data_IF_101744266480
#
_entry.id   IF_101744266480
#
_cell.length_a   1.000
_cell.length_b   1.000
_cell.length_c   1.000
_cell.angle_alpha   90.00
_cell.angle_beta   90.00
_cell.angle_gamma   90.00
#
_symmetry.space_group_name_H-M   'P 1'
#
loop_
_entity.id
_entity.type
_entity.pdbx_description
1 polymer ?
#
# COMPACT_ATOMS: atom_id res chain seq x y z
N UNK A 1 -11.56 -4.20 0.59
CA UNK A 1 -10.54 -3.87 1.55
C UNK A 1 -9.28 -3.38 0.38
N UNK A 2 -8.90 -2.61 -0.12
CA UNK A 2 -7.54 -2.36 -0.99
C UNK A 2 -6.25 -3.24 -0.50
N UNK A 3 -6.02 -3.45 -1.59
CA UNK A 3 -5.23 -4.68 -2.03
C UNK A 3 -3.32 -4.25 -2.62
N UNK A 4 -2.04 -4.37 -1.83
CA UNK A 4 -1.45 -4.65 -2.21
C UNK A 4 -0.69 -5.59 -2.44
N UNK A 5 -0.35 -6.04 -3.73
CA UNK A 5 0.23 -7.19 -4.49
C UNK A 5 1.79 -7.28 -4.17
N UNK A 6 2.60 -8.16 -3.51
CA UNK A 6 3.94 -8.34 -3.18
C UNK A 6 4.70 -9.32 -4.85
N UNK A 7 5.36 -9.00 -5.42
CA UNK A 7 5.87 -9.01 -6.41
C UNK A 7 7.18 -8.78 -6.17
N UNK A 8 7.83 -10.25 -7.74
CA UNK A 8 9.64 -10.13 -7.24
C UNK A 8 10.19 -11.43 -7.94
N UNK A 9 11.64 -11.15 -8.52
CA UNK A 9 12.12 -12.27 -9.04
C UNK A 9 12.27 -13.45 -7.74
N UNK A 10 12.23 -15.17 -8.60
CA UNK A 10 12.39 -15.89 -7.71
C UNK A 10 13.45 -15.93 -7.04
N UNK A 11 13.30 -16.40 -5.48
CA UNK A 11 14.67 -16.12 -4.65
C UNK A 11 15.00 -14.78 -3.71
N UNK A 12 14.39 -13.79 -4.05
CA UNK A 12 14.52 -12.04 -3.49
C UNK A 12 14.02 -12.26 -2.25
N UNK A 13 13.33 -13.32 -1.37
CA UNK A 13 12.53 -12.89 -0.15
C UNK A 13 10.89 -12.66 0.01
N UNK A 14 9.95 -12.74 -1.18
CA UNK A 14 8.64 -12.37 -0.85
C UNK A 14 8.27 -13.18 -0.33
N UNK A 15 8.25 -14.74 -0.17
CA UNK A 15 7.31 -15.55 0.39
C UNK A 15 7.69 -15.31 2.13
N UNK A 16 9.41 -15.19 2.36
CA UNK A 16 9.82 -14.70 3.95
C UNK A 16 9.52 -13.36 4.17
N UNK A 17 9.03 -12.38 3.44
CA UNK A 17 8.41 -10.93 3.41
C UNK A 17 6.70 -11.23 3.87
N UNK A 18 6.05 -12.55 2.98
CA UNK A 18 4.83 -12.34 3.48
C UNK A 18 4.56 -13.01 4.50
N UNK A 19 5.14 -13.91 5.06
CA UNK A 19 5.48 -14.94 5.97
C UNK A 19 5.43 -14.00 7.18
N UNK A 20 6.51 -12.85 7.18
CA UNK A 20 6.75 -12.28 8.26
C UNK A 20 5.65 -11.12 8.96
N UNK A 21 4.99 -10.84 7.53
CA UNK A 21 3.72 -9.90 7.52
C UNK A 21 2.55 -10.24 8.15
N UNK A 22 2.51 -11.98 7.88
CA UNK A 22 1.15 -12.41 8.05
C UNK A 22 1.89 -13.34 9.85
N UNK A 23 2.40 -13.43 10.23
CA UNK A 23 2.97 -14.53 11.22
C UNK A 23 2.48 -13.48 12.13
N UNK A 24 2.98 -12.40 12.69
CA UNK A 24 2.36 -11.69 13.92
C UNK A 24 1.09 -11.21 14.24
N UNK A 25 -0.40 -12.35 12.96
CA UNK A 25 -1.69 -12.05 12.84
C UNK A 25 -2.45 -13.22 12.79
N UNK A 26 -2.40 -14.08 13.69
CA UNK A 26 -3.46 -15.27 13.76
C UNK A 26 -4.68 -14.07 14.69
N UNK A 27 -4.41 -13.57 15.23
CA UNK A 27 -4.99 -12.48 16.02
C UNK A 27 -6.26 -11.53 15.20
N UNK A 28 -5.27 -11.12 14.54
CA UNK A 28 -6.28 -10.07 13.12
C UNK A 28 -7.31 -10.60 12.56
N UNK A 29 -7.62 -11.86 12.23
CA UNK A 29 -8.53 -12.95 11.49
C UNK A 29 -9.65 -12.59 12.37
N UNK A 30 -9.59 -12.74 13.71
CA UNK A 30 -10.46 -13.03 14.88
C UNK A 30 -11.33 -11.98 14.86
N UNK A 31 -10.62 -10.67 14.81
CA UNK A 31 -11.16 -9.40 14.88
C UNK A 31 -12.13 -8.72 13.82
N UNK A 32 -12.11 -9.07 12.86
CA UNK A 32 -12.52 -8.56 11.38
C UNK A 32 -13.52 -10.00 10.77
N UNK A 33 -14.87 -10.01 10.81
CA UNK A 33 -15.37 -11.01 11.23
C UNK A 33 -16.01 -11.13 9.38
N UNK A 34 -15.18 -10.34 8.70
CA UNK A 34 -15.68 -10.18 6.81
C UNK A 34 -14.63 -10.75 6.46
N UNK A 35 -13.30 -10.97 6.99
CA UNK A 35 -11.80 -11.19 6.09
C UNK A 35 -12.14 -12.85 5.68
N UNK A 36 -12.45 -13.04 4.40
CA UNK A 36 -12.60 -14.36 3.90
C UNK A 36 -10.83 -14.90 3.92
N UNK A 37 -10.45 -16.00 4.58
CA UNK A 37 -9.48 -16.47 4.13
C UNK A 37 -9.21 -17.59 3.11
N UNK A 38 -8.12 -16.07 2.36
CA UNK A 38 -8.32 -16.68 0.36
C UNK A 38 -6.72 -17.50 0.74
N UNK A 39 -6.09 -17.88 -0.08
CA UNK A 39 -4.89 -18.74 -0.14
C UNK A 39 -4.17 -17.47 -0.77
N UNK A 40 -3.02 -16.93 0.12
CA UNK A 40 -2.22 -16.13 -0.60
C UNK A 40 -2.09 -14.51 -0.21
N UNK A 41 -3.52 -14.50 0.73
CA UNK A 41 -3.93 -13.23 1.18
C UNK A 41 -3.58 -13.16 2.42
N UNK A 42 -3.08 -11.86 2.83
CA UNK A 42 -2.88 -11.92 4.60
C UNK A 42 -3.66 -10.16 4.70
N UNK A 43 -4.05 -10.34 5.93
CA UNK A 43 -4.68 -9.35 6.41
C UNK A 43 -4.01 -8.58 7.76
N UNK A 44 -2.94 -7.52 7.38
CA UNK A 44 -2.26 -6.71 7.71
C UNK A 44 -2.90 -5.15 8.94
N UNK A 45 -2.27 -5.60 10.34
CA UNK A 45 -2.50 -4.48 11.17
C UNK A 45 -1.44 -3.05 10.56
N UNK A 46 -2.00 -2.25 10.65
CA UNK A 46 -1.29 -1.29 9.96
C UNK A 46 -1.17 -0.20 11.86
N UNK A 47 -0.03 -0.36 12.04
CA UNK A 47 1.02 0.40 13.30
C UNK A 47 0.85 1.12 13.09
N UNK A 48 0.25 1.70 14.49
CA UNK A 48 -0.37 3.14 14.74
C UNK A 48 0.05 3.48 16.42
N UNK A 49 0.87 4.04 16.62
CA UNK A 49 1.67 4.67 18.20
C UNK A 49 -0.17 5.57 18.80
N UNK A 50 -0.73 5.98 17.95
CA UNK A 50 -1.47 6.81 18.70
C UNK A 50 -2.64 6.21 18.73
N UNK A 51 -2.91 5.21 18.06
CA UNK A 51 -4.02 4.38 18.93
C UNK A 51 -3.36 3.59 20.07
N UNK A 52 -2.50 3.16 19.90
CA UNK A 52 -1.72 2.65 21.58
C UNK A 52 -1.84 3.88 23.02
N UNK A 53 -1.59 4.53 22.31
CA UNK A 53 -1.88 6.23 23.39
C UNK A 53 -2.90 5.95 23.56
N UNK A 54 -4.20 6.20 22.51
CA UNK A 54 -5.77 6.30 23.13
C UNK A 54 -6.15 4.99 23.97
N UNK A 55 -5.69 4.22 23.32
CA UNK A 55 -6.02 2.88 24.36
C UNK A 55 -5.78 2.50 25.91
N UNK A 56 -4.69 3.68 26.20
CA UNK A 56 -3.98 3.59 27.67
C UNK A 56 -4.80 4.45 28.30
N UNK A 57 -4.64 5.80 27.39
CA UNK A 57 -5.66 7.11 27.95
C UNK A 57 -7.14 6.93 28.54
N UNK A 58 -8.07 6.06 27.55
CA UNK A 58 -9.44 5.69 27.83
C UNK A 58 -9.86 4.25 28.44
N UNK A 59 -8.57 3.40 28.48
CA UNK A 59 -8.67 2.29 29.03
C UNK A 59 -10.12 1.44 28.60
N UNK A 60 -10.29 1.11 27.10
CA UNK A 60 -11.45 0.58 26.47
C UNK A 60 -11.71 -0.99 26.88
N UNK A 61 -12.53 -1.77 27.09
CA UNK A 61 -12.24 -3.16 26.78
C UNK A 61 -11.43 -3.85 25.33
N UNK A 62 -11.52 -3.16 24.72
CA UNK A 62 -10.56 -3.55 22.65
C UNK A 62 -9.94 -2.19 22.13
N UNK A 63 -8.36 -2.88 21.66
CA UNK A 63 -7.99 -1.94 20.71
C UNK A 63 -8.31 -3.27 19.72
N UNK A 64 -8.81 -1.72 18.43
CA UNK A 64 -9.13 -2.55 17.20
C UNK A 64 -8.15 -2.07 16.08
N UNK A 65 -6.73 -1.92 15.30
CA UNK A 65 -6.23 -1.10 15.01
C UNK A 65 -6.86 -1.08 13.04
N UNK A 66 -6.56 -0.51 12.05
CA UNK A 66 -6.45 -0.45 10.94
C UNK A 66 -5.73 -1.27 10.21
N UNK A 67 -6.10 -2.16 9.07
CA UNK A 67 -5.92 -3.15 8.77
C UNK A 67 -5.58 -2.85 6.93
N UNK A 68 -4.60 -3.12 6.10
CA UNK A 68 -4.37 -3.55 4.85
C UNK A 68 -4.10 -5.25 4.04
N UNK A 69 -4.40 -5.55 3.06
CA UNK A 69 -4.06 -6.46 2.48
C UNK A 69 -3.17 -6.87 1.90
N UNK A 70 -2.28 -7.98 1.96
CA UNK A 70 -0.86 -8.07 1.16
C UNK A 70 -1.17 -9.16 0.46
N UNK A 71 -0.94 -9.18 -1.08
CA UNK A 71 -1.41 -10.55 -1.59
C UNK A 71 0.17 -11.60 -2.04
N UNK A 72 0.38 -12.11 -1.67
CA UNK A 72 1.49 -13.01 -2.55
C UNK A 72 1.22 -13.84 -3.81
N UNK A 73 2.01 -12.77 -4.45
CA UNK A 73 1.97 -13.22 -6.19
C UNK A 73 3.06 -13.91 -6.78
N UNK A 74 2.76 -14.99 -6.95
CA UNK A 74 3.81 -15.88 -7.58
C UNK A 74 5.22 -15.60 -8.91
N UNK A 75 6.26 -15.51 -8.42
CA UNK A 75 7.37 -15.09 -8.72
C UNK A 75 7.17 -14.67 -10.36
N UNK A 76 7.95 -13.86 -10.74
CA UNK A 76 7.76 -13.46 -12.22
C UNK A 76 8.82 -14.45 -12.57
N UNK A 77 8.47 -15.11 -13.80
CA UNK A 77 9.61 -15.71 -14.84
C UNK A 77 9.67 -14.61 -16.23
N UNK A 78 10.89 -14.52 -16.44
CA UNK A 78 11.15 -14.42 -17.93
C UNK A 78 10.09 -14.11 -19.09
N UNK A 79 9.94 -13.31 -19.65
CA UNK A 79 9.13 -14.27 -21.29
C UNK A 79 7.40 -14.09 -20.64
N UNK A 80 7.15 -13.76 -19.18
CA UNK A 80 5.46 -13.66 -18.60
C UNK A 80 4.78 -13.27 -19.48
N UNK A 81 4.93 -12.14 -20.37
CA UNK A 81 3.88 -11.05 -21.22
C UNK A 81 3.88 -11.60 -22.48
N UNK A 82 4.86 -13.03 -22.78
CA UNK A 82 4.78 -13.70 -23.94
C UNK A 82 3.76 -14.86 -24.40
N UNK A 83 3.36 -15.04 -23.17
CA UNK A 83 1.83 -15.74 -22.79
C UNK A 83 1.60 -16.76 -22.85
N UNK A 84 2.23 -17.76 -22.51
CA UNK A 84 2.01 -19.28 -22.02
C UNK A 84 2.30 -19.70 -20.73
N UNK A 85 0.88 -19.91 -20.10
CA UNK A 85 0.64 -20.55 -18.76
C UNK A 85 0.66 -19.44 -17.46
N UNK A 86 1.60 -19.99 -16.42
CA UNK A 86 2.01 -19.50 -15.61
C UNK A 86 2.57 -17.71 -15.03
N UNK A 87 3.16 -17.17 -16.65
CA UNK A 87 3.11 -15.67 -17.35
C UNK A 87 1.39 -15.16 -16.90
N UNK A 88 0.96 -15.67 -17.50
CA UNK A 88 -0.57 -14.95 -17.92
C UNK A 88 -1.19 -15.06 -16.26
N UNK A 89 -1.34 -15.87 -15.47
CA UNK A 89 -1.86 -16.10 -13.85
C UNK A 89 -1.03 -14.85 -13.03
N UNK A 90 0.28 -14.68 -13.14
CA UNK A 90 0.96 -13.68 -12.84
C UNK A 90 0.89 -12.22 -12.73
N UNK A 91 0.27 -11.71 -14.21
CA UNK A 91 -0.12 -10.59 -14.56
C UNK A 91 -1.66 -10.74 -14.54
N UNK A 92 -2.51 -12.07 -14.53
CA UNK A 92 -3.70 -11.34 -13.85
C UNK A 92 -3.95 -10.70 -12.35
N UNK A 93 -3.12 -11.70 -11.76
CA UNK A 93 -3.24 -11.15 -10.04
C UNK A 93 -2.50 -10.05 -10.14
N UNK A 94 -1.61 -9.40 -10.66
CA UNK A 94 -1.07 -8.24 -10.39
C UNK A 94 -2.59 -7.47 -10.87
N UNK A 95 -3.33 -7.47 -11.88
CA UNK A 95 -4.53 -7.10 -11.88
C UNK A 95 -5.85 -6.63 -11.27
N UNK A 96 -5.60 -7.73 -10.51
CA UNK A 96 -6.26 -7.79 -9.23
C UNK A 96 -6.24 -7.04 -7.88
N UNK A 97 -4.49 -6.35 -7.86
CA UNK A 97 -4.63 -5.48 -6.37
C UNK A 97 -4.45 -4.28 -7.14
N UNK A 98 -4.64 -3.23 -6.03
CA UNK A 98 -4.66 -1.72 -6.53
C UNK A 98 -3.01 -0.85 -5.93
N UNK A 99 -2.00 -1.40 -5.92
CA UNK A 99 -0.65 -1.18 -5.86
C UNK A 99 0.27 -2.18 -5.89
N UNK A 100 1.71 -1.99 -5.83
CA UNK A 100 2.34 -3.12 -6.18
C UNK A 100 3.61 -3.03 -5.31
N UNK A 101 4.02 -4.07 -4.91
CA UNK A 101 5.30 -3.89 -3.73
C UNK A 101 6.32 -4.58 -4.59
N UNK A 102 7.04 -4.13 -5.16
CA UNK A 102 8.17 -4.87 -5.54
C UNK A 102 9.42 -5.18 -4.78
N UNK A 103 9.92 -6.93 -4.59
CA UNK A 103 10.36 -6.91 -3.52
C UNK A 103 12.08 -7.58 -4.98
N UNK A 104 12.94 -6.83 -4.59
CA UNK A 104 14.54 -6.53 -5.00
C UNK A 104 15.28 -7.26 -3.91
N UNK A 105 16.33 -7.79 -4.61
CA UNK A 105 17.57 -8.57 -4.13
C UNK A 105 18.62 -7.58 -3.83
N UNK A 106 19.12 -7.30 -2.70
CA UNK A 106 19.90 -6.30 -2.41
C UNK A 106 21.22 -6.68 -1.90
N UNK A 107 21.36 -7.83 -1.24
CA UNK A 107 22.51 -8.64 -0.44
C UNK A 107 23.12 -9.78 -1.81
N UNK A 108 24.13 -10.20 -1.16
CA UNK A 108 24.94 -11.74 -1.57
C UNK A 108 24.55 -12.76 -0.53
N UNK A 109 24.63 -13.96 -0.92
CA UNK A 109 24.24 -14.89 -0.13
C UNK A 109 24.48 -15.90 -0.79
N UNK A 110 25.75 -16.76 -0.40
CA UNK A 110 25.95 -17.89 -1.38
C UNK A 110 25.13 -18.97 -1.24
N UNK A 111 24.40 -19.25 -0.13
CA UNK A 111 23.50 -20.37 0.08
C UNK A 111 22.16 -20.06 -0.54
N UNK A 112 21.84 -18.85 -0.91
CA UNK A 112 20.81 -18.03 -1.76
C UNK A 112 21.17 -18.32 -3.43
N UNK A 113 20.90 -18.73 -4.58
CA UNK A 113 21.00 -19.23 -5.60
C UNK A 113 20.01 -17.52 -6.43
N UNK A 114 20.65 -16.79 -6.96
CA UNK A 114 19.85 -15.65 -7.75
C UNK A 114 19.48 -16.20 -9.07
N UNK A 115 18.14 -16.60 -9.67
CA UNK A 115 17.65 -17.04 -10.73
C UNK A 115 18.65 -16.38 -11.93
N UNK A 116 19.07 -14.99 -11.87
CA UNK A 116 19.51 -14.34 -12.94
C UNK A 116 21.24 -14.39 -12.83
N UNK A 117 21.81 -15.00 -12.09
CA UNK A 117 23.38 -15.06 -11.68
C UNK A 117 23.79 -14.20 -10.64
N UNK A 118 24.19 -13.31 -10.84
CA UNK A 118 25.24 -12.68 -9.86
C UNK A 118 24.26 -11.58 -9.81
N UNK A 119 23.89 -11.05 -8.29
CA UNK A 119 23.00 -10.24 -7.82
C UNK A 119 23.12 -9.10 -8.20
N UNK A 120 22.28 -8.22 -8.83
CA UNK A 120 21.86 -7.02 -9.66
C UNK A 120 20.56 -6.49 -10.10
N UNK A 121 20.28 -5.12 -8.49
CA UNK A 121 19.47 -4.92 -8.55
C UNK A 121 18.94 -4.25 -9.61
N UNK A 122 19.76 -3.42 -10.56
CA UNK A 122 19.21 -2.83 -11.73
C UNK A 122 18.86 -3.60 -12.64
N UNK A 123 18.86 -4.31 -12.62
CA UNK A 123 18.81 -5.72 -13.54
C UNK A 123 17.43 -6.59 -13.50
N UNK A 124 17.50 -6.92 -12.07
CA UNK A 124 16.27 -7.37 -11.59
C UNK A 124 14.97 -6.24 -11.44
N UNK A 125 15.29 -4.53 -11.28
CA UNK A 125 13.99 -3.70 -11.20
C UNK A 125 13.68 -3.60 -13.14
N UNK A 126 14.70 -3.76 -13.97
CA UNK A 126 14.59 -3.63 -15.43
C UNK A 126 13.79 -4.80 -16.13
N UNK A 127 14.13 -5.66 -15.62
CA UNK A 127 13.16 -7.30 -15.81
C UNK A 127 11.60 -7.58 -15.40
N UNK A 128 11.29 -6.80 -14.36
CA UNK A 128 10.15 -6.94 -14.13
C UNK A 128 9.41 -5.33 -14.60
N UNK A 129 9.78 -4.50 -14.71
CA UNK A 129 9.27 -3.09 -15.57
C UNK A 129 9.28 -3.91 -17.08
N UNK A 130 9.75 -3.94 -17.21
CA UNK A 130 9.57 -4.47 -18.79
C UNK A 130 8.69 -5.60 -18.95
N UNK A 131 8.29 -6.34 -18.09
CA UNK A 131 7.58 -7.37 -18.18
C UNK A 131 5.97 -7.20 -18.16
N UNK A 132 6.12 -5.87 -17.22
CA UNK A 132 4.65 -5.41 -16.98
C UNK A 132 4.70 -4.46 -18.04
N UNK A 133 5.29 -3.29 -18.89
CA UNK A 133 5.16 -2.81 -19.79
C UNK A 133 5.03 -3.00 -21.19
N UNK A 134 5.39 -4.56 -21.05
CA UNK A 134 5.05 -5.62 -22.88
C UNK A 134 3.47 -5.76 -22.69
N UNK A 135 3.18 -6.51 -21.18
CA UNK A 135 1.70 -6.90 -20.89
C UNK A 135 0.80 -6.04 -21.79
N UNK A 136 1.42 -4.38 -20.67
CA UNK A 136 0.66 -3.16 -21.32
C UNK A 136 0.39 -2.78 -22.74
N UNK A 137 1.36 -2.68 -22.95
CA UNK A 137 1.81 -2.55 -24.85
C UNK A 137 0.12 -3.29 -25.91
N UNK A 138 0.38 -4.71 -25.63
CA UNK A 138 -0.20 -5.13 -26.26
C UNK A 138 -1.89 -4.92 -25.72
N UNK A 139 -2.72 -4.30 -24.51
CA UNK A 139 -3.80 -3.62 -24.18
C UNK A 139 -3.81 -2.39 -24.65
N UNK A 140 -2.60 -1.90 -24.71
CA UNK A 140 -2.94 -0.23 -25.39
C UNK A 140 -3.32 -0.03 -26.88
N UNK A 141 -2.05 -1.24 -27.53
CA UNK A 141 -1.74 -1.10 -29.33
C UNK A 141 -3.62 -1.69 -29.89
N UNK A 142 -4.04 -2.68 -29.10
CA UNK A 142 -5.67 -2.89 -29.07
C UNK A 142 -6.61 -1.78 -29.14
N UNK A 143 -6.47 -1.16 -28.03
CA UNK A 143 -7.61 -0.43 -27.52
C UNK A 143 -7.50 0.89 -28.31
N UNK A 144 -6.43 1.59 -28.48
CA UNK A 144 -6.31 2.72 -29.80
C UNK A 144 -6.45 2.28 -31.10
N UNK A 145 -6.35 0.75 -31.61
CA UNK A 145 -6.91 0.28 -32.91
C UNK A 145 -8.26 0.50 -33.31
N UNK A 146 -9.32 0.67 -32.08
CA UNK A 146 -10.17 0.56 -32.15
C UNK A 146 -11.06 1.91 -31.29
N UNK A 147 -10.24 2.15 -30.99
CA UNK A 147 -10.69 3.67 -30.37
C UNK A 147 -10.36 4.94 -31.74
N UNK A 148 -9.74 4.51 -33.07
CA UNK A 148 -9.23 5.51 -33.97
C UNK A 148 -10.49 5.27 -34.92
N UNK A 149 -10.58 3.77 -34.72
CA UNK A 149 -12.06 3.84 -35.68
C UNK A 149 -13.31 4.66 -35.30
N UNK A 150 -13.81 4.50 -34.24
CA UNK A 150 -15.00 5.48 -33.53
C UNK A 150 -14.26 7.05 -33.16
N UNK A 151 -12.89 7.73 -33.48
CA UNK A 151 -12.68 8.72 -33.52
C UNK A 151 -12.82 9.15 -34.76
N UNK A 152 -12.25 8.80 -35.78
CA UNK A 152 -13.10 9.12 -37.26
C UNK A 152 -14.07 9.03 -37.55
N UNK A 153 -15.39 8.47 -36.57
CA UNK A 153 -16.45 8.84 -37.15
C UNK A 153 -17.05 10.22 -36.79
N UNK A 154 -16.24 10.82 -35.69
CA UNK A 154 -16.14 12.26 -35.51
C UNK A 154 -16.95 12.08 -33.72
N UNK A 155 -16.59 11.00 -33.35
CA UNK A 155 -16.91 10.82 -32.11
C UNK A 155 -15.69 11.82 -30.97
N UNK A 156 -15.81 12.99 -29.92
CA UNK A 156 -14.91 13.55 -29.45
C UNK A 156 -14.66 13.33 -28.12
N UNK A 157 -15.24 12.10 -27.69
CA UNK A 157 -14.62 11.36 -26.64
C UNK A 157 -13.81 10.37 -26.75
N UNK A 158 -13.77 9.95 -27.79
CA UNK A 158 -12.80 9.29 -28.30
C UNK A 158 -11.88 9.70 -29.05
N UNK A 159 -11.61 10.55 -29.48
CA UNK A 159 -10.49 11.74 -29.73
C UNK A 159 -9.45 12.03 -28.83
N UNK A 160 -9.94 12.38 -27.29
CA UNK A 160 -9.37 12.44 -26.26
C UNK A 160 -8.90 11.27 -25.87
N UNK A 161 -9.53 10.37 -25.70
CA UNK A 161 -9.37 9.02 -25.23
C UNK A 161 -8.08 8.27 -26.71
N UNK A 162 -7.68 8.80 -27.95
CA UNK A 162 -6.44 8.37 -28.61
C UNK A 162 -5.62 9.06 -28.37
N UNK A 163 -5.55 10.32 -27.44
CA UNK A 163 -4.43 11.21 -27.13
C UNK A 163 -3.53 10.53 -26.26
N UNK A 164 -4.46 10.58 -25.18
CA UNK A 164 -3.98 9.94 -24.03
C UNK A 164 -3.37 8.13 -24.01
N UNK A 165 -3.96 7.91 -25.38
CA UNK A 165 -3.50 5.81 -25.83
C UNK A 165 -2.04 6.42 -26.51
N UNK A 166 -2.10 7.15 -27.15
CA UNK A 166 -0.69 7.41 -27.88
C UNK A 166 0.18 8.00 -27.45
N UNK A 167 0.46 8.68 -26.27
CA UNK A 167 1.18 9.11 -25.23
C UNK A 167 1.45 7.83 -24.65
N UNK A 168 0.66 7.17 -23.92
CA UNK A 168 0.96 6.21 -23.47
C UNK A 168 1.63 5.64 -23.92
N UNK A 169 1.65 4.68 -25.05
CA UNK A 169 2.11 3.85 -26.10
C UNK A 169 3.44 4.48 -26.35
N UNK A 170 3.95 5.89 -26.09
CA UNK A 170 4.90 6.06 -26.54
C UNK A 170 5.96 6.39 -24.92
N UNK A 171 5.44 6.20 -23.55
CA UNK A 171 5.97 5.95 -22.53
C UNK A 171 6.14 4.63 -22.53
N UNK A 172 5.53 3.72 -22.68
CA UNK A 172 5.79 2.10 -23.02
C UNK A 172 6.79 1.90 -23.83
N UNK A 173 6.91 2.17 -24.68
CA UNK A 173 7.96 2.32 -25.78
C UNK A 173 9.46 2.78 -25.26
N UNK A 174 9.62 3.53 -24.21
CA UNK A 174 10.80 4.13 -23.98
C UNK A 174 11.49 3.78 -23.08
N UNK A 175 10.41 2.30 -22.58
CA UNK A 175 10.70 1.68 -21.19
C UNK A 175 9.94 2.52 -19.78
N UNK A 176 8.95 3.58 -19.78
CA UNK A 176 8.48 3.90 -18.96
C UNK A 176 7.29 3.75 -18.26
N UNK A 177 6.76 3.89 -17.09
CA UNK A 177 5.30 3.09 -16.82
C UNK A 177 4.34 4.37 -17.44
N UNK A 178 2.43 3.76 -18.31
CA UNK A 178 1.92 4.26 -17.96
C UNK A 178 1.36 5.27 -17.29
N UNK A 179 1.71 5.39 -15.89
CA UNK A 179 1.52 6.30 -14.81
C UNK A 179 2.16 8.07 -15.43
N UNK A 180 3.13 7.39 -16.00
CA UNK A 180 3.77 9.20 -16.53
C UNK A 180 3.33 9.35 -17.69
N UNK A 181 2.13 9.38 -18.12
CA UNK A 181 1.16 9.36 -19.03
C UNK A 181 -0.01 10.55 -18.43
N UNK A 182 0.10 10.34 -17.00
CA UNK A 182 -1.32 10.43 -16.25
C UNK A 182 -1.34 12.36 -15.85
N UNK A 183 -1.04 12.96 -16.64
CA UNK A 183 -0.98 14.48 -16.25
C UNK A 183 -2.25 15.27 -15.97
N UNK A 184 -3.34 14.59 -16.29
CA UNK A 184 -4.93 15.16 -15.93
C UNK A 184 -5.26 14.12 -14.94
N UNK A 185 -6.88 14.63 -14.39
CA UNK A 185 -7.71 13.54 -13.29
C UNK A 185 -7.99 12.70 -13.96
N UNK A 186 -8.88 13.00 -15.58
CA UNK A 186 -9.21 12.35 -16.45
C UNK A 186 -8.73 11.49 -17.27
N UNK A 187 -7.12 11.69 -17.51
CA UNK A 187 -6.58 10.69 -18.07
C UNK A 187 -6.03 9.29 -16.61
N UNK A 188 -5.53 10.19 -15.79
CA UNK A 188 -5.19 8.68 -14.31
C UNK A 188 -6.97 7.99 -14.55
N UNK A 189 -7.86 8.85 -14.59
CA UNK A 189 -9.43 7.68 -14.12
C UNK A 189 -9.42 6.76 -15.43
N UNK A 190 -8.97 7.07 -16.51
CA UNK A 190 -8.94 6.34 -17.80
C UNK A 190 -7.92 5.50 -18.14
N UNK A 191 -6.74 5.62 -17.26
CA UNK A 191 -5.88 4.44 -17.15
C UNK A 191 -6.16 3.46 -16.14
N UNK A 192 -6.55 3.96 -15.09
CA UNK A 192 -7.30 3.22 -13.79
C UNK A 192 -8.23 1.93 -14.61
N UNK A 193 -9.63 2.63 -15.63
CA UNK A 193 -10.26 1.54 -16.12
C UNK A 193 -9.92 0.90 -17.25
N UNK A 194 -8.60 1.17 -18.06
CA UNK A 194 -7.97 0.54 -18.90
C UNK A 194 -7.26 -1.10 -17.98
N UNK A 195 -6.93 -1.10 -16.77
CA UNK A 195 -6.11 -2.08 -15.53
C UNK A 195 -5.37 -2.11 -16.60
N UNK A 196 -4.39 -1.18 -16.37
CA UNK A 196 -3.44 -0.78 -17.08
C UNK A 196 -1.94 -1.05 -15.80
N UNK A 197 -1.15 -2.54 -15.59
CA UNK A 197 -0.42 -2.40 -14.59
C UNK A 197 0.64 -1.88 -14.33
N UNK A 198 1.40 -0.94 -15.31
CA UNK A 198 2.54 -0.07 -15.21
C UNK A 198 1.73 1.54 -14.81
N UNK A 199 0.65 1.36 -15.00
CA UNK A 199 -0.57 2.79 -14.33
C UNK A 199 -0.82 2.35 -12.82
N UNK A 200 -0.20 1.43 -11.96
CA UNK A 200 -0.66 1.25 -10.61
C UNK A 200 0.52 2.14 -10.07
N UNK A 201 -0.06 2.50 -8.57
CA UNK A 201 1.08 2.87 -7.59
C UNK A 201 1.88 1.76 -7.09
N UNK A 202 3.53 1.40 -7.29
CA UNK A 202 4.90 1.08 -6.58
C UNK A 202 5.50 1.65 -5.70
N UNK A 203 6.06 0.71 -5.20
CA UNK A 203 6.73 0.71 -3.94
C UNK A 203 7.84 -0.47 -3.87
N UNK A 204 8.88 -0.21 -3.85
CA UNK A 204 10.35 -0.91 -3.78
C UNK A 204 10.62 -1.27 -2.35
N UNK A 205 10.68 -2.85 -2.65
CA UNK A 205 10.60 -3.59 -1.10
C UNK A 205 12.38 -3.77 -1.28
N UNK A 206 13.37 -3.15 -0.84
CA UNK A 206 14.51 -3.39 -1.00
C UNK A 206 15.06 -4.37 0.15
N UNK A 207 15.65 -5.50 -0.33
CA UNK A 207 15.67 -6.93 0.79
C UNK A 207 17.71 -6.94 1.12
N UNK A 208 17.72 -6.20 2.44
CA UNK A 208 19.20 -6.14 1.92
C UNK A 208 19.34 -7.12 3.49
N UNK A 209 21.06 -6.96 3.73
CA UNK A 209 21.65 -7.56 4.59
C UNK A 209 21.64 -6.80 5.81
N UNK A 210 21.92 -7.81 7.19
CA UNK A 210 21.79 -6.56 8.42
C UNK A 210 22.86 -5.58 8.57
N UNK A 211 24.02 -5.59 8.05
CA UNK A 211 24.96 -4.63 8.09
C UNK A 211 24.30 -3.25 7.23
N UNK A 212 23.76 -3.57 6.02
CA UNK A 212 23.53 -2.46 5.20
C UNK A 212 21.89 -2.27 5.94
N UNK A 213 21.30 -2.97 6.64
CA UNK A 213 20.21 -1.87 7.20
C UNK A 213 20.62 -1.00 8.21
N UNK A 214 21.25 -1.93 9.26
CA UNK A 214 21.48 -0.56 10.47
C UNK A 214 22.83 -0.07 9.95
N UNK A 215 23.30 0.08 9.06
CA UNK A 215 24.36 1.40 8.30
C UNK A 215 23.11 2.54 7.46
N UNK A 216 21.93 2.10 6.90
CA UNK A 216 20.78 2.98 6.53
C UNK A 216 20.89 3.13 4.74
N UNK A 217 22.04 1.91 4.46
CA UNK A 217 22.44 1.71 3.16
C UNK A 217 23.03 0.89 2.59
N UNK A 218 23.65 0.61 1.70
CA UNK A 218 24.97 -0.41 0.82
C UNK A 218 25.00 0.04 -0.75
N UNK A 219 25.94 -0.90 -1.15
CA UNK A 219 26.27 -0.70 -2.53
C UNK A 219 25.29 -0.86 -3.33
N UNK A 220 24.45 -2.16 -3.18
CA UNK A 220 23.52 -2.61 -3.94
C UNK A 220 21.93 -1.41 -3.47
N UNK A 221 21.89 -0.93 -2.65
CA UNK A 221 20.48 -0.38 -2.39
C UNK A 221 20.74 1.14 -3.13
N UNK A 222 22.23 1.60 -2.97
CA UNK A 222 22.60 3.07 -4.01
C UNK A 222 22.10 2.64 -5.33
N UNK A 223 22.67 1.48 -5.95
CA UNK A 223 22.63 1.25 -7.30
C UNK A 223 21.17 1.05 -7.72
N UNK A 224 20.43 0.76 -6.73
CA UNK A 224 18.82 0.73 -6.75
C UNK A 224 18.19 1.82 -6.78
N UNK A 225 18.58 2.61 -5.96
CA UNK A 225 17.94 4.23 -5.87
C UNK A 225 18.61 4.74 -7.43
N UNK A 226 19.77 4.64 -7.90
CA UNK A 226 19.79 4.97 -9.03
C UNK A 226 19.42 4.71 -10.67
N UNK A 227 18.87 3.39 -10.30
CA UNK A 227 17.83 3.07 -11.46
C UNK A 227 16.43 3.32 -11.37
N UNK A 228 15.61 3.11 -9.96
CA UNK A 228 14.64 4.36 -10.03
C UNK A 228 14.48 5.23 -10.26
N UNK A 229 15.75 6.40 -10.24
CA UNK A 229 15.57 7.89 -10.19
C UNK A 229 16.21 7.97 -11.63
N UNK A 230 16.65 7.60 -12.54
CA UNK A 230 16.98 7.15 -13.73
C UNK A 230 15.55 6.49 -15.07
N UNK A 231 14.86 6.07 -14.30
CA UNK A 231 13.54 5.72 -14.94
C UNK A 231 12.43 7.21 -14.87
N UNK A 232 12.87 8.09 -13.59
CA UNK A 232 11.94 8.92 -13.32
C UNK A 232 10.80 8.34 -12.72
N UNK A 233 10.99 7.54 -12.04
CA UNK A 233 10.22 6.92 -10.71
C UNK A 233 9.88 7.41 -9.60
N UNK A 234 8.69 8.49 -9.21
CA UNK A 234 8.75 9.37 -7.85
C UNK A 234 8.40 7.94 -6.87
N UNK A 235 8.97 6.72 -6.81
CA UNK A 235 8.54 5.38 -6.10
C UNK A 235 9.44 5.68 -4.79
N UNK A 236 8.58 4.88 -4.04
CA UNK A 236 9.55 5.05 -2.85
C UNK A 236 10.43 3.79 -2.38
N UNK A 237 11.48 3.25 -1.73
CA UNK A 237 12.24 2.65 -1.41
C UNK A 237 12.26 1.98 -0.10
N UNK A 238 11.80 1.25 0.22
CA UNK A 238 11.86 0.47 1.80
C UNK A 238 13.25 -0.35 1.91
N UNK A 239 13.69 -0.04 2.44
CA UNK A 239 14.99 -1.36 3.16
C UNK A 239 14.08 -2.17 3.91
N UNK A 240 14.82 -3.43 3.96
CA UNK A 240 14.53 -4.37 5.17
C UNK A 240 15.39 -5.31 4.68
N UNK A 241 15.37 -5.88 5.97
CA UNK A 241 15.74 -7.27 5.74
C UNK A 241 15.33 -8.59 6.35
N UNK A 242 14.51 -9.35 5.49
CA UNK A 242 13.80 -10.25 5.54
C UNK A 242 14.38 -12.07 6.13
N UNK A 243 15.40 -11.38 6.76
CA UNK A 243 15.71 -13.04 7.90
C UNK A 243 15.59 -11.95 9.05
N UNK A 244 16.31 -10.75 9.58
CA UNK A 244 16.26 -10.00 10.57
C UNK A 244 14.61 -9.87 11.07
N UNK A 245 13.81 -9.35 9.82
CA UNK A 245 11.70 -9.31 9.97
C UNK A 245 11.52 -10.98 10.90
N UNK A 246 11.54 -11.90 9.99
CA UNK A 246 11.82 -13.11 10.50
C UNK A 246 12.13 -13.38 11.90
N UNK A 247 13.05 -13.00 12.32
CA UNK A 247 13.81 -13.46 13.51
C UNK A 247 13.02 -12.19 14.94
N UNK A 248 13.19 -11.42 14.72
CA UNK A 248 12.41 -10.35 15.51
C UNK A 248 10.97 -10.65 15.34
N UNK A 249 10.34 -11.67 14.11
CA UNK A 249 9.01 -11.87 14.73
C UNK A 249 8.84 -13.11 15.58
N UNK A 250 9.89 -13.61 15.87
CA UNK A 250 9.62 -14.51 16.79
C UNK A 250 10.19 -14.04 18.31
N UNK A 251 10.70 -13.04 18.26
CA UNK A 251 10.44 -12.24 19.84
C UNK A 251 9.19 -11.80 20.31
N UNK A 252 9.20 -11.79 21.47
CA UNK A 252 8.25 -10.90 22.47
C UNK A 252 8.51 -10.08 23.68
N UNK A 253 7.51 -9.02 23.53
CA UNK A 253 7.69 -7.78 24.44
C UNK A 253 9.18 -6.85 24.47
N UNK A 254 9.70 -6.85 25.68
CA UNK A 254 11.04 -6.38 25.88
C UNK A 254 12.03 -7.03 24.67
N UNK A 255 12.19 -8.11 24.89
CA UNK A 255 13.01 -9.03 23.96
C UNK A 255 13.30 -7.99 22.78
N UNK A 256 12.12 -8.10 22.01
CA UNK A 256 12.02 -7.76 20.36
C UNK A 256 12.55 -5.91 20.85
N UNK A 257 12.43 -5.30 21.72
CA UNK A 257 12.95 -3.68 22.02
C UNK A 257 14.90 -3.80 21.84
N UNK A 258 14.98 -5.22 22.89
CA UNK A 258 16.80 -5.23 22.97
C UNK A 258 16.95 -5.79 21.77
N UNK A 259 16.49 -6.38 20.95
CA UNK A 259 17.11 -7.03 19.83
C UNK A 259 17.13 -5.91 18.51
N UNK A 260 15.90 -4.96 18.10
CA UNK A 260 15.85 -3.70 17.38
C UNK A 260 17.35 -2.57 17.93
N UNK A 261 17.51 -2.46 19.53
CA UNK A 261 18.84 -1.31 19.78
C UNK A 261 20.08 -2.33 19.52
N UNK A 262 19.88 -3.56 19.94
CA UNK A 262 21.29 -3.72 19.65
C UNK A 262 22.05 -3.82 17.96
N UNK A 263 20.78 -4.29 17.35
CA UNK A 263 21.45 -3.92 15.68
C UNK A 263 21.19 -2.56 15.10
N UNK A 264 21.26 -1.61 15.86
CA UNK A 264 21.12 -0.19 15.45
C UNK A 264 20.19 0.30 14.86
N UNK A 265 18.83 -0.65 14.69
CA UNK A 265 17.84 -0.48 13.94
C UNK A 265 16.41 0.31 14.67
N UNK A 266 16.07 1.54 14.68
CA UNK A 266 15.18 2.08 15.34
C UNK A 266 13.87 1.67 15.07
N UNK A 267 13.11 1.11 14.00
CA UNK A 267 11.93 0.68 13.42
C UNK A 267 11.83 -0.40 12.54
N UNK A 268 11.33 -1.75 12.54
CA UNK A 268 11.07 -2.61 12.07
C UNK A 268 11.20 -2.17 10.28
N UNK A 269 11.24 -2.93 9.59
CA UNK A 269 11.10 -2.96 8.11
C UNK A 269 9.91 -2.85 8.13
N UNK A 270 9.28 -3.96 8.11
CA UNK A 270 7.63 -4.14 7.96
C UNK A 270 7.34 -2.99 9.02
N UNK A 271 7.42 -2.79 9.94
CA UNK A 271 6.22 -1.67 9.83
C UNK A 271 6.41 -0.12 8.59
N UNK A 272 7.59 0.44 8.62
CA UNK A 272 7.95 1.09 7.53
C UNK A 272 7.03 0.50 6.25
N UNK A 273 7.25 -0.44 5.78
CA UNK A 273 7.16 -1.23 4.73
C UNK A 273 4.83 -0.93 4.61
N UNK A 274 4.37 -1.25 5.39
CA UNK A 274 2.89 -1.45 5.98
C UNK A 274 2.43 0.07 5.72
N UNK A 275 3.31 1.50 6.48
CA UNK A 275 3.03 2.41 6.64
C UNK A 275 3.47 3.00 4.95
N UNK A 276 4.24 2.87 4.32
CA UNK A 276 4.53 3.29 3.02
C UNK A 276 3.55 2.70 1.83
N UNK A 277 3.22 1.18 1.70
CA UNK A 277 1.89 0.69 1.22
C UNK A 277 0.42 1.16 1.50
N UNK A 278 0.60 1.66 2.96
CA UNK A 278 -0.30 2.36 3.51
C UNK A 278 -0.76 3.81 2.61
N UNK A 279 0.29 4.35 2.62
CA UNK A 279 0.16 6.11 2.06
C UNK A 279 0.18 6.28 0.28
N UNK A 280 0.68 5.08 -0.49
CA UNK A 280 0.59 4.34 -1.69
C UNK A 280 -0.74 4.32 -2.00
N UNK A 281 -1.23 3.90 -1.30
CA UNK A 281 -3.32 3.58 -1.36
C UNK A 281 -3.66 4.90 -1.54
N UNK A 282 -3.00 5.83 -1.05
CA UNK A 282 -3.96 7.32 -0.59
C UNK A 282 -4.64 6.84 0.65
N UNK A 283 -4.21 6.28 1.53
CA UNK A 283 -5.02 6.19 2.24
C UNK A 283 -4.53 6.70 3.88
N UNK A 284 -5.75 7.10 4.82
CA UNK A 284 -5.62 8.29 5.93
C UNK A 284 -5.97 7.36 7.26
N UNK A 285 -5.97 7.46 8.34
CA UNK A 285 -6.55 7.03 9.51
C UNK A 285 -7.37 7.94 10.36
N UNK A 286 -8.36 7.62 10.91
CA UNK A 286 -9.25 8.52 11.97
C UNK A 286 -9.96 7.40 12.86
N UNK A 287 -9.58 7.61 13.89
CA UNK A 287 -10.11 7.21 15.32
C UNK A 287 -11.71 7.38 15.75
N UNK A 288 -12.35 6.43 16.23
CA UNK A 288 -13.41 6.60 17.23
C UNK A 288 -13.42 5.61 18.48
N UNK A 289 -13.52 6.30 19.92
CA UNK A 289 -13.35 6.30 21.08
C UNK A 289 -14.44 5.92 21.98
N UNK A 290 -14.79 5.03 22.67
CA UNK A 290 -15.62 5.00 23.51
C UNK A 290 -15.49 3.35 24.61
N UNK A 291 -16.18 3.24 25.71
CA UNK A 291 -16.23 2.42 26.91
C UNK A 291 -15.79 1.08 26.33
N UNK A 292 -16.80 0.89 25.00
CA UNK A 292 -16.53 -0.70 24.66
C UNK A 292 -15.20 -0.51 23.66
N UNK A 293 -15.13 -0.01 22.73
CA UNK A 293 -13.73 0.33 22.26
C UNK A 293 -12.90 1.31 21.70
N UNK A 294 -11.62 1.00 21.46
CA UNK A 294 -11.07 2.34 20.91
C UNK A 294 -10.31 1.37 19.51
N UNK A 295 -11.26 2.48 18.25
CA UNK A 295 -10.84 1.61 17.36
C UNK A 295 -10.15 2.69 15.91
N UNK A 296 -9.13 2.08 15.32
CA UNK A 296 -8.34 3.23 14.12
C UNK A 296 -9.56 2.59 12.72
N UNK A 297 -9.81 3.34 12.19
CA UNK A 297 -10.66 3.14 10.81
C UNK A 297 -10.01 3.96 9.74
N UNK A 298 -9.73 2.85 8.26
CA UNK A 298 -8.91 3.16 7.26
C UNK A 298 -10.33 4.12 6.39
N UNK A 299 -9.73 4.61 5.60
CA UNK A 299 -10.52 5.86 4.85
C UNK A 299 -9.48 6.47 3.35
N UNK A 300 -9.54 6.73 2.93
CA UNK A 300 -9.32 7.56 1.51
C UNK A 300 -8.97 8.92 1.91
N UNK A 301 -7.77 9.69 1.83
CA UNK A 301 -6.69 10.75 1.80
C UNK A 301 -8.53 11.74 1.16
N UNK A 302 -8.55 12.90 1.90
CA UNK A 302 -9.81 13.87 1.26
C UNK A 302 -10.79 13.43 1.55
N UNK A 303 -11.21 12.30 2.07
CA UNK A 303 -12.56 11.97 2.39
C UNK A 303 -13.09 12.83 3.15
N UNK A 304 -14.45 12.67 2.93
CA UNK A 304 -15.72 13.60 3.70
C UNK A 304 -16.51 13.09 5.24
N UNK A 305 -16.60 13.29 6.10
CA UNK A 305 -16.85 12.81 7.44
C UNK A 305 -18.29 12.20 7.29
N UNK A 306 -19.46 12.71 6.00
CA UNK A 306 -19.73 11.67 5.14
C UNK A 306 -19.26 10.48 4.84
N UNK A 307 -18.26 10.17 3.93
CA UNK A 307 -17.83 8.93 3.64
C UNK A 307 -17.33 8.52 4.82
N UNK A 308 -16.60 8.95 5.95
CA UNK A 308 -15.78 8.26 6.57
C UNK A 308 -17.05 7.42 8.16
N UNK A 309 -18.33 8.10 8.01
CA UNK A 309 -19.78 7.60 8.72
C UNK A 309 -19.63 6.20 8.20
N UNK A 310 -19.41 6.20 6.64
CA UNK A 310 -20.00 4.68 5.93
C UNK A 310 -18.94 4.16 6.16
N UNK A 311 -17.35 4.30 6.35
CA UNK A 311 -16.29 3.23 6.80
C UNK A 311 -16.80 2.11 8.23
N UNK A 312 -17.45 3.29 8.80
CA UNK A 312 -18.17 2.00 10.32
C UNK A 312 -19.55 1.43 10.18
N UNK A 313 -20.36 2.04 9.39
CA UNK A 313 -21.41 1.55 8.72
C UNK A 313 -22.44 2.26 7.72
N UNK A 314 -23.17 1.75 7.18
CA UNK A 314 -24.22 2.43 6.16
C UNK A 314 -25.20 2.59 6.54
N UNK A 315 -25.91 2.46 8.02
CA UNK A 315 -26.67 3.12 8.92
C UNK A 315 -25.91 4.74 9.17
N UNK A 316 -24.87 4.85 9.41
CA UNK A 316 -24.14 6.15 10.20
C UNK A 316 -23.71 7.08 8.97
N UNK A 317 -23.87 6.90 7.51
CA UNK A 317 -23.64 7.49 6.45
C UNK A 317 -25.12 7.93 6.00
N UNK A 318 -26.14 6.87 6.56
CA UNK A 318 -27.88 7.43 5.53
C UNK A 318 -28.37 8.18 6.36
N UNK A 319 -27.74 7.73 7.32
CA UNK A 319 -28.53 9.10 9.17
C UNK A 319 -27.63 9.67 9.15
N UNK A 320 -26.86 10.15 8.53
CA UNK A 320 -25.38 10.87 9.18
C UNK A 320 -26.62 12.28 9.68
N UNK A 321 -25.92 13.24 10.58
CA UNK A 321 -26.25 13.94 11.34
C UNK A 321 -25.63 15.12 11.13
N UNK A 322 -24.34 14.82 12.07
CA UNK A 322 -23.29 15.58 12.44
C UNK A 322 -21.87 14.54 12.43
N UNK A 323 -20.51 15.06 12.44
CA UNK A 323 -19.37 14.22 13.14
C UNK A 323 -18.97 15.93 14.16
N UNK A 324 -18.84 15.38 15.51
CA UNK A 324 -17.65 15.83 16.41
C UNK A 324 -16.23 15.48 16.78
N UNK A 325 -16.25 16.37 16.22
CA UNK A 325 -14.63 15.86 16.13
C UNK A 325 -13.54 16.88 16.82
N UNK A 326 -12.86 15.99 17.46
CA UNK A 326 -11.62 16.63 18.17
C UNK A 326 -10.11 15.70 17.54
N UNK A 327 -9.79 16.74 17.34
CA UNK A 327 -7.78 16.38 16.69
C UNK A 327 -7.27 15.49 17.62
N UNK A 328 -6.45 14.74 16.87
CA UNK A 328 -5.74 13.83 18.18
C UNK A 328 -4.60 14.12 19.29
N UNK A 329 -4.17 15.53 19.13
CA UNK A 329 -3.08 15.89 20.38
C UNK A 329 -4.10 16.89 21.02
N UNK A 330 -5.38 17.27 20.25
CA UNK A 330 -6.24 18.09 21.87
C UNK A 330 -7.14 16.94 22.33
N UNK A 331 -7.67 16.06 21.96
CA UNK A 331 -8.14 14.46 22.45
C UNK A 331 -6.77 13.85 23.76
N UNK A 332 -5.76 13.89 23.29
CA UNK A 332 -4.54 12.83 24.48
C UNK A 332 -4.08 14.25 25.54
N UNK A 333 -4.46 15.60 25.40
CA UNK A 333 -3.97 16.27 26.23
C UNK A 333 -5.39 16.62 27.02
N UNK A 334 -6.84 16.22 26.61
CA UNK A 334 -7.39 16.53 27.80
C UNK A 334 -8.11 14.91 28.09
N UNK A 335 -8.12 14.02 27.27
CA UNK A 335 -8.38 12.71 28.12
C UNK A 335 -9.39 12.01 27.85
N UNK A 336 -10.55 13.15 27.84
CA UNK A 336 -11.69 12.15 26.73
C UNK A 336 -12.71 13.30 26.35
N UNK A 337 -13.62 13.06 25.62
CA UNK A 337 -14.42 13.89 25.24
C UNK A 337 -15.50 14.83 26.37
N UNK A 338 -15.46 14.27 27.28
CA UNK A 338 -16.20 15.27 28.30
C UNK A 338 -15.51 16.34 28.30
N UNK A 339 -13.92 16.01 28.73
CA UNK A 339 -13.16 17.36 28.80
C UNK A 339 -13.07 17.96 27.85
N UNK A 340 -12.95 17.43 26.87
CA UNK A 340 -12.82 18.19 25.66
C UNK A 340 -13.99 19.00 25.44
N UNK A 341 -14.90 18.68 25.53
CA UNK A 341 -16.02 19.53 25.32
C UNK A 341 -16.08 20.54 26.31
N UNK A 342 -16.16 20.49 27.40
CA UNK A 342 -15.89 21.71 28.61
C UNK A 342 -15.17 22.59 28.16
N UNK A 343 -14.20 21.96 27.40
CA UNK A 343 -13.22 23.32 26.88
C UNK A 343 -13.35 23.79 25.82
N UNK A 344 -14.16 23.78 25.01
CA UNK A 344 -14.68 24.22 23.26
C UNK A 344 -13.61 23.24 22.53
N UNK A 345 -13.33 22.45 22.58
CA UNK A 345 -12.51 21.80 21.69
C UNK A 345 -13.00 20.93 20.82
N UNK A 346 -14.27 20.50 21.00
CA UNK A 346 -15.38 19.68 19.79
C UNK A 346 -15.86 20.22 18.92
N UNK A 347 -15.55 20.41 17.80
CA UNK A 347 -15.78 21.32 16.53
C UNK A 347 -16.97 19.98 15.99
N UNK A 348 -18.23 20.74 15.61
CA UNK A 348 -19.51 20.29 15.34
C UNK A 348 -19.40 20.21 13.89
N UNK A 349 -18.86 19.02 12.75
CA UNK A 349 -18.90 19.47 11.27
C UNK A 349 -19.96 18.68 10.87
N UNK A 350 -20.18 19.31 9.65
CA UNK A 350 -21.01 19.04 8.28
C UNK A 350 -20.89 17.56 7.90
N UNK A 351 -21.57 17.13 6.73
CA UNK A 351 -21.13 16.46 5.40
C UNK A 351 -19.98 16.51 5.07
N UNK A 352 -19.56 17.62 4.70
CA UNK A 352 -18.15 17.78 3.64
C UNK A 352 -17.24 18.14 4.56
N UNK A 353 -16.86 18.22 6.03
CA UNK A 353 -16.15 18.10 6.32
C UNK A 353 -14.75 17.29 5.79
N UNK A 354 -13.82 17.82 5.70
CA UNK A 354 -12.61 17.16 5.32
C UNK A 354 -11.92 16.41 6.41
N UNK A 355 -11.75 14.90 6.25
CA UNK A 355 -11.54 14.24 7.57
C UNK A 355 -9.94 14.20 7.59
N UNK A 356 -8.82 14.93 8.48
CA UNK A 356 -7.58 14.81 8.43
C UNK A 356 -7.37 13.86 9.66
N UNK A 357 -5.95 13.25 8.96
CA UNK A 357 -5.35 12.25 9.61
C UNK A 357 -5.38 12.24 11.25
N UNK A 358 -5.63 11.01 11.78
CA UNK A 358 -5.92 11.41 13.18
C UNK A 358 -6.88 11.93 14.01
N UNK A 359 -7.88 12.48 13.14
CA UNK A 359 -9.52 13.09 13.71
C UNK A 359 -10.14 11.95 14.45
N UNK A 360 -10.12 12.45 16.13
CA UNK A 360 -11.20 11.33 17.09
C UNK A 360 -12.72 12.03 16.95
N UNK A 361 -13.62 11.45 15.96
CA UNK A 361 -14.94 11.33 15.35
C UNK A 361 -15.82 10.17 16.31
N UNK A 362 -17.21 11.26 17.02
CA UNK A 362 -18.25 11.00 17.24
C UNK A 362 -19.05 11.31 16.23
N UNK A 363 -19.86 10.06 15.39
CA UNK A 363 -21.24 10.27 14.27
C UNK A 363 -22.38 10.78 15.26
N UNK A 364 -23.11 11.34 15.21
CA UNK A 364 -24.61 11.75 15.44
C UNK A 364 -25.44 11.25 13.95
N UNK A 365 -25.91 10.54 14.21
CA UNK A 365 -26.93 9.55 13.36
C UNK A 365 -28.11 9.43 13.93
N UNK A 366 -29.16 9.08 12.62
CA UNK A 366 -30.66 8.53 13.15
C UNK A 366 -31.20 7.78 11.95
N UNK A 367 -31.57 6.63 12.22
CA UNK A 367 -31.92 5.45 11.85
C UNK A 367 -33.21 5.24 11.58
#
# INVERSE_FOLDING_TARGET
MLRLGIVGLPNVGKSTLFNALTSSKAAAAENYPFCTVEPNVGVVEVPDPRLARLFELVRPKRKVPAVVEFVDIAGLVRGASQGEGLGNQFLSHIREVDAIVNVIRCFEDPDVVHVMGPVDPVRDHDVITSELALADLGVVERRLEKTRKTARAGDKEAQLEVVVLERVLAELNAGRGAREAGETDDAIRFLRQLGLLTAKPILYAANVNEDDLAAGGGKWLDRLRAAVQSHHEEAEIVPFSAKFEAELAELAGEERGEYLASAGVREPGLDRLIHAGYHLLGLQTFFTVGENEVRAWTMHRGGTAFAAAGEIHSDFQRGFIRAETVAYEEFVRVGSYKAAREQGLVRSEGRDYVVQDGDVLLFRFNV
#
